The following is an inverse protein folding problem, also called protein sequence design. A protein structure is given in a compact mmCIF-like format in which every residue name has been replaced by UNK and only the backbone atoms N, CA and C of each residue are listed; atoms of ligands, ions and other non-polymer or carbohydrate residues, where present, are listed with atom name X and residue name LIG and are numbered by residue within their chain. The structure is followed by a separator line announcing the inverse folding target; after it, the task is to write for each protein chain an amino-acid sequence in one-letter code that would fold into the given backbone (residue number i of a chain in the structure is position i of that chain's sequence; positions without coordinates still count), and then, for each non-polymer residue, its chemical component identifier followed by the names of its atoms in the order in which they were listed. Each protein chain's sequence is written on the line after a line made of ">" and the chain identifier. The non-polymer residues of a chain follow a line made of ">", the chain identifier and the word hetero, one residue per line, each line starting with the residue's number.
data_IF_046915800348
#
_entry.id   IF_046915800348
#
_cell.length_a   1.000
_cell.length_b   1.000
_cell.length_c   1.000
_cell.angle_alpha   90.00
_cell.angle_beta   90.00
_cell.angle_gamma   90.00
#
_symmetry.space_group_name_H-M   'P 1'
#
loop_
_entity.id
_entity.type
_entity.pdbx_description
1 polymer ?
#
# COMPACT_ATOMS: atom_id res chain seq x y z
N UNK A 1 -20.85 16.38 2.16
CA UNK A 1 -19.71 15.85 2.13
C UNK A 1 -18.62 14.92 2.02
N UNK A 2 -17.90 14.48 1.29
CA UNK A 2 -17.34 13.51 1.11
C UNK A 2 -16.54 12.69 2.36
N UNK A 3 -16.47 11.84 3.25
CA UNK A 3 -15.50 11.49 4.33
C UNK A 3 -14.22 10.71 3.81
N UNK A 4 -13.29 12.10 4.43
CA UNK A 4 -11.86 11.30 3.69
C UNK A 4 -11.69 10.07 4.10
N UNK A 5 -10.34 9.38 3.23
CA UNK A 5 -9.65 8.09 3.27
C UNK A 5 -8.42 8.81 4.17
N UNK A 6 -7.98 8.47 5.87
CA UNK A 6 -7.25 8.60 6.44
C UNK A 6 -5.69 7.19 6.16
N UNK A 7 -4.76 7.38 6.07
CA UNK A 7 -4.10 6.75 5.84
C UNK A 7 -3.13 6.86 6.88
N UNK A 8 -2.77 5.12 7.71
CA UNK A 8 -1.64 5.38 9.04
C UNK A 8 -0.66 4.68 8.43
N UNK A 9 0.29 5.17 8.53
CA UNK A 9 1.31 4.34 7.77
C UNK A 9 2.68 5.03 7.73
N UNK A 10 3.24 3.99 7.04
CA UNK A 10 5.21 4.76 6.86
C UNK A 10 5.34 5.55 5.42
N UNK A 11 5.98 6.14 6.00
CA UNK A 11 7.08 7.30 5.07
C UNK A 11 8.32 7.73 5.44
N UNK A 12 8.60 6.67 3.64
CA UNK A 12 10.12 6.37 3.47
C UNK A 12 10.95 7.41 2.54
N UNK A 13 11.83 7.86 2.55
CA UNK A 13 12.75 8.20 1.60
C UNK A 13 13.70 6.91 0.61
N UNK A 14 13.12 6.47 -0.28
CA UNK A 14 13.85 4.87 -1.32
C UNK A 14 15.37 5.99 -2.10
N UNK A 15 16.78 5.38 -1.77
CA UNK A 15 17.69 5.58 -2.09
C UNK A 15 17.83 4.30 -2.80
N UNK A 16 17.87 4.51 -4.43
CA UNK A 16 18.39 3.81 -5.40
C UNK A 16 19.48 3.63 -5.54
N UNK A 17 20.32 2.92 -5.78
CA UNK A 17 22.02 3.02 -6.89
C UNK A 17 21.56 1.47 -7.42
N UNK A 18 22.30 2.21 -9.06
CA UNK A 18 21.78 0.92 -9.97
C UNK A 18 23.34 0.69 -10.25
N UNK A 19 23.66 -0.43 -10.56
CA UNK A 19 25.25 -0.85 -10.89
C UNK A 19 24.86 -2.21 -11.96
N UNK A 20 25.88 -2.76 -12.46
CA UNK A 20 26.15 -3.85 -13.11
C UNK A 20 25.19 -5.20 -12.82
N UNK A 21 25.78 -5.57 -11.03
CA UNK A 21 24.68 -6.48 -10.80
C UNK A 21 24.94 -6.26 -8.89
N UNK A 22 24.13 -6.71 -8.56
CA UNK A 22 23.97 -6.50 -7.11
C UNK A 22 25.43 -6.84 -6.15
N UNK A 23 26.00 -6.27 -5.30
CA UNK A 23 27.17 -6.60 -4.43
C UNK A 23 27.10 -7.68 -4.13
N UNK A 24 28.02 -8.84 -4.28
CA UNK A 24 28.24 -9.94 -2.93
C UNK A 24 29.01 -9.79 -1.91
N UNK A 25 28.66 -10.75 -0.79
CA UNK A 25 29.55 -10.02 0.28
C UNK A 25 30.58 -9.66 0.32
N UNK A 26 30.85 -9.07 0.85
CA UNK A 26 32.43 -8.23 1.29
C UNK A 26 32.77 -7.77 -0.32
N UNK A 27 32.15 -7.48 -1.10
CA UNK A 27 32.60 -7.13 -2.65
C UNK A 27 32.03 -5.42 -2.66
N UNK A 28 33.21 -4.15 -3.06
CA UNK A 28 32.62 -3.04 -3.66
C UNK A 28 32.55 -3.07 -4.94
N UNK A 29 32.24 -2.47 -5.21
CA UNK A 29 31.53 -1.86 -6.93
C UNK A 29 31.41 -0.68 -7.08
N UNK A 30 31.28 0.08 -8.30
CA UNK A 30 31.45 0.65 -8.72
C UNK A 30 29.96 1.10 -10.01
N UNK A 31 28.99 1.78 -8.77
CA UNK A 31 27.60 1.99 -9.65
C UNK A 31 27.56 3.56 -10.87
N UNK A 32 26.35 2.74 -11.39
CA UNK A 32 26.53 3.52 -12.59
C UNK A 32 25.31 5.09 -12.42
N UNK A 33 24.48 4.88 -11.47
CA UNK A 33 23.59 5.84 -11.01
C UNK A 33 22.93 5.92 -10.07
N UNK A 34 22.25 7.34 -9.57
CA UNK A 34 21.71 7.31 -8.19
C UNK A 34 20.87 7.90 -7.99
N UNK A 35 20.37 7.99 -7.74
CA UNK A 35 18.25 8.47 -7.57
C UNK A 35 17.82 8.50 -6.41
N UNK A 36 16.65 9.60 -6.05
CA UNK A 36 16.01 9.41 -4.16
C UNK A 36 14.68 9.65 -5.06
N UNK A 37 13.71 8.86 -4.29
CA UNK A 37 12.60 8.79 -4.54
C UNK A 37 11.49 8.74 -2.92
N UNK A 38 10.04 9.69 -2.98
CA UNK A 38 9.83 9.68 -2.03
C UNK A 38 8.96 7.96 -2.42
N UNK A 39 9.01 7.26 -0.83
CA UNK A 39 8.13 6.03 -0.53
C UNK A 39 7.56 5.94 0.64
N UNK A 40 7.78 4.63 0.55
CA UNK A 40 6.54 4.34 1.98
C UNK A 40 5.48 4.26 2.00
N UNK A 41 5.07 2.68 1.94
CA UNK A 41 3.88 2.03 1.54
C UNK A 41 2.49 3.02 1.85
N UNK A 42 2.44 3.55 3.27
CA UNK A 42 1.89 4.39 3.59
C UNK A 42 1.29 5.67 2.79
N UNK A 43 2.79 6.63 2.75
CA UNK A 43 2.73 7.77 1.62
C UNK A 43 2.51 6.99 0.31
N UNK A 44 2.75 6.52 -0.68
CA UNK A 44 2.45 6.14 -1.30
C UNK A 44 0.62 6.03 -2.12
N UNK A 45 0.17 5.01 -0.64
CA UNK A 45 -1.36 4.84 -0.83
C UNK A 45 -1.86 6.46 -0.36
N UNK A 46 -1.26 6.79 0.24
CA UNK A 46 -1.63 8.40 0.21
C UNK A 46 -1.77 9.36 -0.99
N UNK A 47 -0.38 8.90 -1.43
CA UNK A 47 -0.71 10.00 -2.79
C UNK A 47 -1.32 9.34 -3.84
N UNK A 48 -1.75 8.59 -3.97
CA UNK A 48 -2.11 7.91 -4.84
C UNK A 48 -3.74 8.03 -5.03
N UNK A 49 -4.17 7.93 -3.23
CA UNK A 49 -6.15 8.89 -2.87
C UNK A 49 -5.55 10.22 -3.49
N UNK A 50 -4.67 11.02 -3.35
CA UNK A 50 -4.36 12.87 -2.96
C UNK A 50 -5.20 12.91 -5.29
N UNK A 51 -3.90 12.22 -5.65
CA UNK A 51 -3.62 12.46 -6.78
C UNK A 51 -5.28 12.03 -7.51
N UNK A 52 -6.08 10.39 -7.03
CA UNK A 52 -6.87 10.34 -8.01
C UNK A 52 -8.61 11.58 -7.50
N UNK A 53 -8.16 12.56 -6.67
CA UNK A 53 -8.56 14.11 -6.15
C UNK A 53 -10.06 13.45 -4.92
N UNK A 54 -9.55 12.73 -4.41
CA UNK A 54 -10.22 12.03 -3.20
C UNK A 54 -9.66 12.86 -1.47
N UNK A 55 -10.55 13.53 -1.01
CA UNK A 55 -10.02 13.74 0.06
C UNK A 55 -9.23 12.83 1.01
N UNK A 56 -7.81 12.85 1.48
CA UNK A 56 -7.09 11.89 1.93
C UNK A 56 -6.21 12.92 3.19
N UNK A 57 -5.81 12.60 4.27
CA UNK A 57 -5.23 12.52 5.61
C UNK A 57 -4.31 11.83 5.55
N UNK A 58 -2.98 11.78 5.89
CA UNK A 58 -2.13 11.05 6.46
C UNK A 58 -1.48 11.31 7.77
N UNK A 59 -2.04 10.22 8.62
CA UNK A 59 -0.91 10.15 10.07
C UNK A 59 0.09 9.34 9.92
N UNK A 60 0.98 9.45 10.29
CA UNK A 60 2.34 8.71 10.33
C UNK A 60 3.55 10.35 10.74
N UNK A 61 5.30 9.63 10.65
CA UNK A 61 6.16 10.15 11.24
C UNK A 61 6.89 10.19 10.18
N UNK A 62 8.25 11.19 10.60
CA UNK A 62 9.25 11.58 9.99
C UNK A 62 10.08 11.93 10.90
N UNK A 63 11.57 11.77 10.40
CA UNK A 63 12.30 12.37 11.02
C UNK A 63 13.09 13.84 11.14
N UNK A 64 13.35 14.52 12.07
CA UNK A 64 14.01 16.03 12.22
C UNK A 64 15.36 15.72 11.39
N UNK A 65 15.37 15.62 10.20
CA UNK A 65 15.98 15.07 9.40
C UNK A 65 15.77 15.99 8.22
N UNK A 66 16.88 16.03 7.15
CA UNK A 66 16.65 16.80 5.75
C UNK A 66 16.03 16.55 5.20
N UNK A 67 15.43 14.71 4.99
CA UNK A 67 14.43 14.20 4.57
C UNK A 67 13.33 14.45 4.90
N UNK A 68 12.77 14.71 6.46
CA UNK A 68 11.77 14.72 7.20
C UNK A 68 10.96 15.63 6.38
N UNK A 69 11.66 17.48 6.35
CA UNK A 69 10.83 18.06 5.75
C UNK A 69 10.51 17.86 4.18
N UNK A 70 11.25 17.39 3.59
CA UNK A 70 11.07 17.37 1.81
C UNK A 70 9.99 16.34 1.79
N UNK A 71 9.88 15.28 2.55
CA UNK A 71 8.98 13.80 2.60
C UNK A 71 7.20 14.78 2.89
N UNK A 72 7.70 15.54 3.66
CA UNK A 72 5.79 15.89 3.55
C UNK A 72 5.56 17.08 3.19
N UNK A 73 6.74 17.25 2.43
CA UNK A 73 5.83 18.82 1.36
C UNK A 73 5.85 17.97 0.25
N UNK A 74 6.12 16.75 -0.60
CA UNK A 74 5.96 16.19 -1.52
C UNK A 74 4.86 15.50 -1.17
N UNK A 75 4.28 14.56 -0.14
CA UNK A 75 2.78 14.84 0.02
C UNK A 75 1.84 16.05 0.12
N UNK A 76 2.01 17.01 0.53
CA UNK A 76 1.53 17.89 0.43
C UNK A 76 1.22 18.47 -0.83
N UNK A 77 2.25 18.15 -1.28
CA UNK A 77 2.13 18.97 -3.62
C UNK A 77 0.99 17.84 -3.75
N UNK A 78 0.78 16.21 -2.92
CA UNK A 78 0.30 15.21 -4.16
C UNK A 78 -1.33 15.66 -3.38
N UNK A 79 -1.84 16.52 -2.91
CA UNK A 79 -3.44 16.94 -2.11
C UNK A 79 -3.26 16.61 -0.89
N UNK A 80 -2.30 15.43 -0.38
CA UNK A 80 -2.56 15.62 1.05
C UNK A 80 -2.24 16.08 2.35
N UNK A 81 -3.41 15.86 3.17
CA UNK A 81 -3.72 16.50 4.18
C UNK A 81 -2.31 15.99 5.49
N UNK A 82 -1.22 16.40 5.64
CA UNK A 82 -0.09 16.32 6.35
C UNK A 82 -0.19 17.11 8.12
N UNK A 83 -1.56 17.33 8.35
CA UNK A 83 -1.28 17.95 9.48
C UNK A 83 -1.21 17.31 10.83
N UNK A 84 -1.53 15.93 10.68
CA UNK A 84 -1.32 14.47 11.27
C UNK A 84 0.27 13.78 10.95
N UNK A 85 1.03 14.60 10.33
CA UNK A 85 2.46 14.13 10.00
C UNK A 85 3.39 14.52 11.13
N UNK A 86 4.11 13.99 11.83
CA UNK A 86 4.90 14.44 12.90
C UNK A 86 6.24 14.27 12.29
N UNK A 87 7.15 15.52 12.68
CA UNK A 87 8.58 15.17 12.89
C UNK A 87 8.56 14.68 14.50
N UNK A 88 9.81 13.75 14.78
CA UNK A 88 10.25 12.98 15.32
C UNK A 88 12.00 13.16 15.27
N UNK A 89 12.24 13.26 16.54
CA UNK A 89 13.87 13.25 16.51
C UNK A 89 14.56 12.27 16.47
N UNK A 90 15.53 11.71 15.56
CA UNK A 90 16.52 10.70 14.97
C UNK A 90 16.00 10.97 13.19
N UNK A 91 16.26 9.76 12.54
CA UNK A 91 16.17 9.55 11.10
C UNK A 91 15.06 9.54 10.19
N UNK A 92 14.47 10.16 9.32
CA UNK A 92 13.28 9.57 8.29
C UNK A 92 13.30 8.16 8.38
N UNK A 93 12.03 7.23 7.76
CA UNK A 93 12.26 6.04 7.20
C UNK A 93 13.12 6.10 5.96
N UNK A 94 14.34 4.82 5.61
CA UNK A 94 14.41 5.40 4.60
C UNK A 94 15.05 3.47 3.81
N UNK A 95 14.74 3.60 2.83
CA UNK A 95 14.73 2.61 1.96
C UNK A 95 16.33 2.67 1.42
N UNK A 96 17.06 1.53 1.13
CA UNK A 96 18.41 1.62 0.72
C UNK A 96 18.01 0.76 -0.84
N UNK A 97 17.89 1.03 -1.38
CA UNK A 97 17.70 -0.51 -2.82
C UNK A 97 18.81 -0.05 -3.88
N UNK A 98 19.75 -1.40 -3.97
CA UNK A 98 20.60 -1.59 -5.25
C UNK A 98 19.71 -2.37 -6.39
N UNK A 99 20.29 -2.05 -7.37
CA UNK A 99 19.52 -2.72 -8.58
C UNK A 99 20.62 -2.85 -9.41
N UNK A 100 20.59 -4.30 -10.08
CA UNK A 100 21.47 -4.92 -11.04
C UNK A 100 20.96 -4.74 -12.76
N UNK A 101 21.81 -4.56 -13.42
CA UNK A 101 21.27 -4.79 -14.67
C UNK A 101 20.48 -5.58 -15.15
N UNK A 102 20.78 -6.90 -14.42
CA UNK A 102 19.35 -8.17 -14.87
C UNK A 102 18.40 -7.77 -14.27
N UNK A 103 18.32 -6.63 -13.80
CA UNK A 103 16.98 -6.39 -12.96
C UNK A 103 16.59 -7.09 -11.20
N UNK A 104 17.41 -7.69 -10.69
CA UNK A 104 17.36 -8.14 -9.20
C UNK A 104 17.68 -7.03 -8.79
N UNK A 105 17.48 -7.47 -7.57
CA UNK A 105 17.49 -6.35 -6.23
C UNK A 105 17.70 -6.86 -5.18
N UNK A 106 18.45 -5.94 -3.96
CA UNK A 106 18.12 -6.05 -2.82
C UNK A 106 17.82 -4.58 -2.18
N UNK A 107 17.30 -5.16 -1.08
CA UNK A 107 16.49 -3.86 -0.31
C UNK A 107 16.64 -3.72 1.35
N UNK A 108 17.28 -2.96 1.81
CA UNK A 108 17.59 -2.74 3.46
C UNK A 108 16.52 -1.63 3.62
N UNK A 109 15.15 -1.95 4.70
CA UNK A 109 14.33 -1.09 5.00
C UNK A 109 15.31 -0.85 6.24
N UNK A 110 15.07 0.68 6.81
CA UNK A 110 15.37 1.51 8.03
C UNK A 110 14.08 2.05 8.35
N UNK A 111 13.19 1.23 9.42
CA UNK A 111 11.92 2.01 10.34
C UNK A 111 12.02 3.22 10.03
N UNK A 112 12.86 4.35 11.19
CA UNK A 112 13.50 5.20 11.59
C UNK A 112 12.12 5.29 12.08
N UNK A 113 11.84 6.64 11.51
CA UNK A 113 10.51 7.43 12.54
C UNK A 113 9.17 6.58 12.28
N UNK A 114 9.42 5.62 11.45
CA UNK A 114 7.90 4.96 11.26
C UNK A 114 7.79 3.53 12.97
N UNK A 115 8.98 3.57 12.97
CA UNK A 115 9.29 2.50 14.12
C UNK A 115 9.06 3.42 15.29
N UNK A 116 8.61 4.72 15.51
CA UNK A 116 8.45 5.81 16.47
C UNK A 116 7.03 5.90 16.64
N UNK A 117 5.93 5.20 15.66
CA UNK A 117 4.67 5.06 15.50
C UNK A 117 3.98 4.39 16.68
N UNK A 118 3.58 4.62 17.77
CA UNK A 118 2.95 4.36 18.80
C UNK A 118 1.82 4.24 19.39
N UNK A 119 1.20 3.11 20.06
CA UNK A 119 -0.38 3.41 20.26
C UNK A 119 -0.99 4.66 20.72
N UNK A 120 -0.43 5.41 21.86
CA UNK A 120 -0.85 7.00 21.99
C UNK A 120 -0.87 8.16 20.65
N UNK A 121 -0.27 7.75 19.62
CA UNK A 121 -0.26 8.61 18.62
C UNK A 121 -2.20 8.17 17.42
N UNK A 122 -2.48 6.63 17.78
CA UNK A 122 -3.73 6.69 17.45
C UNK A 122 -4.79 7.25 17.93
N UNK A 123 -4.67 7.23 19.27
CA UNK A 123 -5.47 8.35 20.74
C UNK A 123 -5.81 9.68 20.36
N UNK A 124 -4.04 10.23 20.04
CA UNK A 124 -3.86 11.56 20.06
C UNK A 124 -4.41 11.95 18.67
N UNK A 125 -4.77 11.29 17.51
CA UNK A 125 -5.67 11.87 16.21
C UNK A 125 -7.14 11.19 16.39
N UNK A 126 -7.55 10.56 17.26
CA UNK A 126 -9.04 10.16 17.32
C UNK A 126 -9.68 10.89 16.65
N UNK A 127 -9.75 12.62 16.64
CA UNK A 127 -11.03 13.43 15.80
C UNK A 127 -10.56 13.17 14.43
N UNK A 128 -9.42 12.94 14.11
CA UNK A 128 -9.81 12.94 12.72
C UNK A 128 -9.66 11.22 12.18
N UNK A 129 -9.21 10.40 12.89
CA UNK A 129 -9.74 9.52 12.43
C UNK A 129 -11.55 9.02 12.50
N UNK A 130 -11.93 9.66 13.55
CA UNK A 130 -13.52 9.10 13.72
C UNK A 130 -14.25 9.85 12.43
N UNK A 131 -13.67 11.06 11.84
CA UNK A 131 -14.18 11.53 10.30
C UNK A 131 -13.92 10.51 9.17
N UNK A 132 -13.10 9.32 8.69
CA UNK A 132 -12.97 9.18 7.91
C UNK A 132 -13.76 8.03 7.82
N UNK A 133 -14.11 7.53 6.59
CA UNK A 133 -14.87 6.94 5.33
C UNK A 133 -14.39 5.71 5.42
N UNK A 134 -13.03 5.52 5.49
CA UNK A 134 -11.98 4.63 5.21
C UNK A 134 -11.02 4.60 5.86
N UNK A 135 -10.07 3.69 7.05
CA UNK A 135 -8.91 3.54 7.42
C UNK A 135 -8.15 3.03 6.57
N UNK A 136 -7.00 3.49 5.97
CA UNK A 136 -5.60 2.47 5.22
C UNK A 136 -4.69 1.93 5.54
N UNK A 137 -3.68 1.11 6.29
CA UNK A 137 -3.00 0.57 7.01
C UNK A 137 -2.24 -0.40 5.99
N UNK A 138 -0.44 -0.29 6.46
CA UNK A 138 0.47 -1.19 5.61
C UNK A 138 1.32 -1.63 7.65
N UNK A 139 2.33 -2.67 6.90
CA UNK A 139 2.78 -3.49 8.26
C UNK A 139 4.32 -2.69 8.16
N UNK A 140 4.43 -1.72 7.87
CA UNK A 140 5.89 -0.68 7.69
C UNK A 140 5.93 0.09 8.71
N UNK A 141 4.64 -0.14 10.27
CA UNK A 141 4.87 0.48 11.42
C UNK A 141 4.63 -0.53 12.46
N UNK A 142 5.01 -0.26 13.79
CA UNK A 142 4.69 -1.34 14.55
C UNK A 142 3.61 -1.61 14.60
N UNK A 143 3.68 -3.15 14.54
CA UNK A 143 2.22 -4.14 15.23
C UNK A 143 1.46 -3.78 16.13
N UNK A 144 1.71 -3.64 17.12
CA UNK A 144 0.92 -2.54 18.47
C UNK A 144 0.18 -1.55 17.77
N UNK A 145 0.64 -1.76 17.02
CA UNK A 145 0.15 0.44 16.35
C UNK A 145 -1.35 0.37 15.67
N UNK A 146 -0.89 -1.02 14.94
CA UNK A 146 -1.86 -1.35 13.70
C UNK A 146 -2.99 -2.30 14.83
N UNK A 147 -2.97 -2.90 15.77
CA UNK A 147 -4.09 -3.70 16.60
C UNK A 147 -4.39 -2.49 17.69
N UNK A 148 -4.07 -1.45 17.92
CA UNK A 148 -4.52 -0.51 18.88
C UNK A 148 -5.75 0.52 17.60
N UNK A 149 -5.16 0.55 16.04
CA UNK A 149 -5.74 1.39 14.93
C UNK A 149 -7.14 0.17 14.89
N UNK A 150 -7.01 -1.14 14.48
CA UNK A 150 -8.00 -2.14 14.35
C UNK A 150 -8.95 -2.56 15.44
N UNK A 151 -8.75 -2.30 16.70
CA UNK A 151 -9.61 -1.38 17.86
C UNK A 151 -10.43 -0.89 17.55
N UNK A 152 -9.49 0.06 17.33
CA UNK A 152 -10.38 1.59 17.07
C UNK A 152 -11.36 1.97 16.30
N UNK A 153 -11.19 1.09 14.68
CA UNK A 153 -11.92 1.38 13.99
C UNK A 153 -12.92 0.39 13.82
N UNK A 154 -12.98 -0.56 14.94
CA UNK A 154 -13.71 -1.46 14.54
C UNK A 154 -15.18 -0.79 15.94
N UNK A 155 -14.61 -0.94 16.74
CA UNK A 155 -15.29 -0.04 18.20
C UNK A 155 -15.87 1.69 18.05
N UNK A 156 -15.52 1.95 16.41
CA UNK A 156 -16.09 3.12 15.84
C UNK A 156 -16.96 2.79 14.54
N UNK A 157 -16.52 1.41 14.08
CA UNK A 157 -17.72 1.10 13.02
C UNK A 157 -16.90 1.57 11.57
N UNK A 158 -15.83 1.73 11.59
CA UNK A 158 -14.73 2.87 10.38
C UNK A 158 -14.71 1.33 9.92
N UNK A 159 -14.39 0.98 8.20
CA UNK A 159 -13.64 0.34 7.74
C UNK A 159 -12.26 0.26 7.30
N UNK A 160 -11.46 -0.59 7.95
CA UNK A 160 -10.01 -0.84 7.73
C UNK A 160 -9.70 -1.63 6.73
N UNK A 161 -8.82 -1.19 6.20
CA UNK A 161 -8.31 -1.75 4.74
C UNK A 161 -6.60 -2.02 5.28
N UNK A 162 -6.33 -3.38 5.87
CA UNK A 162 -5.09 -3.44 5.84
C UNK A 162 -4.45 -4.39 4.53
N UNK A 163 -3.63 -3.52 3.85
CA UNK A 163 -2.69 -3.95 3.21
C UNK A 163 -1.20 -4.58 3.54
N UNK A 164 -1.20 -6.51 3.32
CA UNK A 164 -0.64 -6.97 4.57
C UNK A 164 1.18 -6.86 4.05
N UNK A 165 1.96 -6.07 4.12
CA UNK A 165 3.06 -5.53 3.27
C UNK A 165 3.73 -5.20 4.34
N UNK A 166 5.26 -5.23 4.40
CA UNK A 166 5.87 -6.47 4.32
C UNK A 166 5.06 -7.83 4.63
N UNK A 167 4.86 -8.91 4.13
CA UNK A 167 4.05 -10.28 4.53
C UNK A 167 4.96 -10.82 6.06
N UNK A 168 3.76 -11.04 7.09
CA UNK A 168 4.21 -11.28 8.78
C UNK A 168 3.51 -12.23 9.35
N UNK A 169 2.82 -12.96 9.96
CA UNK A 169 2.64 -13.45 10.62
C UNK A 169 1.29 -12.36 11.75
N UNK A 170 -0.01 -12.35 11.58
CA UNK A 170 -0.73 -11.42 11.82
C UNK A 170 -1.53 -11.67 13.08
N UNK A 171 -1.52 -11.18 14.03
CA UNK A 171 -2.40 -11.43 15.48
C UNK A 171 -3.92 -11.64 15.21
N UNK A 172 -4.49 -12.75 15.41
CA UNK A 172 -5.72 -13.12 15.34
C UNK A 172 -6.72 -11.91 16.00
N UNK A 173 -6.46 -10.95 17.11
CA UNK A 173 -7.11 -9.80 17.59
C UNK A 173 -7.14 -8.95 16.42
N UNK A 174 -6.22 -8.72 15.29
CA UNK A 174 -6.11 -7.63 14.75
C UNK A 174 -7.10 -8.19 13.28
N UNK A 175 -6.59 -9.64 12.78
CA UNK A 175 -7.07 -10.38 11.94
C UNK A 175 -9.11 -10.04 11.86
N UNK A 176 -9.50 -10.41 13.18
CA UNK A 176 -10.92 -10.20 13.38
C UNK A 176 -11.93 -8.69 13.33
N UNK A 177 -10.89 -7.88 12.98
CA UNK A 177 -11.28 -6.00 13.21
C UNK A 177 -11.34 -5.60 11.41
N UNK A 178 -10.36 -6.51 10.80
CA UNK A 178 -10.40 -5.74 9.23
C UNK A 178 -11.09 -5.88 8.74
N UNK A 179 -11.46 -4.75 7.85
CA UNK A 179 -12.75 -5.21 6.91
C UNK A 179 -12.27 -5.38 5.15
N UNK A 180 -10.86 -4.98 5.70
CA UNK A 180 -10.83 -5.30 4.02
C UNK A 180 -8.96 -5.62 4.03
N UNK A 181 -9.01 -7.50 3.71
CA UNK A 181 -7.10 -7.57 3.37
C UNK A 181 -7.06 -7.84 2.11
N UNK A 182 -5.86 -7.23 1.41
CA UNK A 182 -5.37 -6.65 -0.16
C UNK A 182 -3.88 -7.53 0.24
N UNK A 183 -3.74 -8.76 0.07
CA UNK A 183 -2.70 -9.09 -0.02
C UNK A 183 -2.54 -9.12 -1.71
N UNK A 184 -0.54 -9.39 -2.12
CA UNK A 184 -0.26 -10.17 -3.56
C UNK A 184 -0.12 -11.60 -3.12
N UNK A 185 0.50 -11.81 -4.01
CA UNK A 185 0.99 -13.12 -4.45
C UNK A 185 2.30 -13.80 -3.14
N UNK A 186 3.13 -13.09 -3.12
CA UNK A 186 3.86 -13.67 -2.20
C UNK A 186 3.07 -13.16 -0.92
N UNK A 187 2.95 -12.08 -0.25
CA UNK A 187 2.00 -12.14 0.76
C UNK A 187 0.75 -13.21 0.89
N UNK A 188 -0.17 -13.38 -0.14
CA UNK A 188 -0.69 -14.55 -0.14
C UNK A 188 -0.29 -15.95 0.18
N UNK A 189 0.74 -16.07 -0.13
CA UNK A 189 1.70 -17.51 0.02
C UNK A 189 2.31 -17.66 1.66
N UNK A 190 2.87 -16.32 2.07
CA UNK A 190 3.22 -16.31 3.61
C UNK A 190 2.10 -16.32 4.41
N UNK A 191 0.70 -15.86 4.12
CA UNK A 191 -0.16 -15.33 5.42
C UNK A 191 -0.73 -17.13 5.25
N UNK A 192 -1.04 -17.53 3.81
CA UNK A 192 -1.38 -18.79 3.82
C UNK A 192 -0.48 -20.24 4.39
N UNK A 193 0.34 -19.85 4.41
CA UNK A 193 1.44 -20.92 4.94
C UNK A 193 1.92 -22.09 3.40
N UNK A 194 1.94 -21.26 1.96
CA UNK A 194 2.27 -22.06 1.39
C UNK A 194 3.87 -22.25 0.80
N UNK A 195 4.19 -22.96 0.22
CA UNK A 195 5.45 -22.93 -0.81
C UNK A 195 5.82 -21.67 -0.84
N UNK A 196 7.04 -21.21 -1.22
CA UNK A 196 7.41 -20.09 -1.31
C UNK A 196 7.41 -19.89 -3.40
N UNK A 197 7.29 -21.37 -3.42
CA UNK A 197 7.44 -21.26 -5.09
C UNK A 197 5.99 -22.10 -5.64
N UNK A 198 5.17 -21.93 -4.89
CA UNK A 198 4.15 -22.56 -5.18
C UNK A 198 3.13 -21.44 -5.84
N UNK A 199 2.47 -21.81 -7.19
CA UNK A 199 2.31 -20.51 -7.42
C UNK A 199 0.88 -20.02 -7.52
N UNK A 200 0.20 -18.56 -7.28
CA UNK A 200 -1.06 -18.34 -7.14
C UNK A 200 -2.48 -18.33 -8.37
N UNK A 201 -2.46 -19.69 -7.95
CA UNK A 201 -3.36 -19.36 -9.51
C UNK A 201 -4.97 -19.08 -9.30
N UNK A 202 -5.63 -18.81 -9.94
CA UNK A 202 -7.47 -18.61 -9.23
C UNK A 202 -7.75 -19.41 -8.12
N UNK A 203 -7.96 -20.90 -8.28
CA UNK A 203 -7.89 -22.00 -7.81
C UNK A 203 -6.94 -21.74 -6.69
N UNK A 204 -5.73 -21.19 -6.28
CA UNK A 204 -5.13 -21.35 -5.43
C UNK A 204 -5.66 -20.04 -4.39
N UNK A 205 -5.65 -19.12 -5.24
CA UNK A 205 -6.35 -17.45 -4.52
C UNK A 205 -7.90 -18.09 -4.02
N UNK A 206 -8.97 -18.60 -4.62
CA UNK A 206 -9.73 -19.01 -4.20
C UNK A 206 -9.64 -19.37 -2.37
N UNK A 207 -8.83 -21.00 -2.90
CA UNK A 207 -8.65 -21.37 -1.08
C UNK A 207 -8.17 -20.63 -0.06
N UNK A 208 -7.00 -19.47 -0.42
CA UNK A 208 -6.60 -18.84 0.10
C UNK A 208 -7.46 -17.75 0.77
N UNK A 209 -8.28 -17.12 -0.38
CA UNK A 209 -9.36 -16.16 0.15
C UNK A 209 -10.44 -16.99 1.11
N UNK A 210 -10.69 -18.25 1.08
CA UNK A 210 -11.53 -18.53 2.08
C UNK A 210 -10.86 -19.09 3.76
N UNK A 211 -9.68 -19.14 3.68
CA UNK A 211 -8.59 -19.73 4.82
C UNK A 211 -8.49 -18.42 5.17
N UNK A 212 -8.39 -16.71 4.57
CA UNK A 212 -8.30 -15.97 5.06
C UNK A 212 -9.72 -14.95 5.96
N UNK A 213 -10.87 -15.51 5.20
CA UNK A 213 -11.91 -14.79 5.21
C UNK A 213 -12.40 -15.58 6.63
N UNK A 214 -12.25 -16.91 7.24
CA UNK A 214 -12.04 -17.94 7.96
C UNK A 214 -11.05 -17.23 9.45
N UNK A 215 -10.06 -16.80 8.97
CA UNK A 215 -9.14 -15.94 10.03
C UNK A 215 -9.76 -14.49 10.70
N UNK A 216 -11.04 -14.16 9.99
CA UNK A 216 -12.13 -12.67 10.24
C UNK A 216 -12.22 -11.33 9.50
N UNK A 217 -11.21 -11.53 8.47
CA UNK A 217 -11.21 -9.93 7.63
C UNK A 217 -12.99 -10.82 6.76
N UNK A 218 -13.72 -9.20 7.01
CA UNK A 218 -15.05 -9.27 5.97
C UNK A 218 -14.95 -9.67 4.13
N UNK A 219 -13.46 -9.67 3.94
CA UNK A 219 -13.41 -8.70 2.59
C UNK A 219 -11.79 -9.42 2.17
N UNK A 220 -11.67 -10.22 1.37
CA UNK A 220 -9.96 -10.78 0.98
C UNK A 220 -10.39 -10.04 -0.84
N UNK A 221 -8.79 -9.45 -0.84
CA UNK A 221 -8.85 -8.88 -2.45
C UNK A 221 -7.34 -9.50 -2.44
N UNK A 222 -7.30 -10.77 -3.63
CA UNK A 222 -5.75 -11.01 -3.41
C UNK A 222 -5.67 -10.27 -4.66
N UNK A 223 -4.35 -10.09 -5.32
CA UNK A 223 -3.82 -9.17 -6.29
C UNK A 223 -3.15 -10.22 -6.90
N UNK A 224 -2.97 -10.53 -8.32
CA UNK A 224 -2.09 -11.64 -8.58
C UNK A 224 -1.58 -11.37 -10.04
N UNK A 225 -1.03 -9.70 -10.41
CA UNK A 225 -0.64 -9.32 -11.38
C UNK A 225 -0.90 -9.53 -12.45
N UNK A 226 -0.59 -10.06 -14.01
CA UNK A 226 -1.34 -9.67 -14.83
C UNK A 226 -2.44 -10.68 -14.64
N UNK A 227 -2.45 -11.62 -13.87
CA UNK A 227 -3.98 -12.96 -14.20
C UNK A 227 -4.92 -12.07 -13.25
N UNK A 228 -4.92 -10.49 -12.62
CA UNK A 228 -6.29 -10.05 -12.06
C UNK A 228 -6.17 -9.76 -10.84
N UNK A 229 -7.31 -9.51 -10.27
CA UNK A 229 -7.36 -9.39 -8.69
C UNK A 229 -8.53 -10.84 -8.51
N UNK A 230 -8.12 -11.44 -7.28
CA UNK A 230 -9.58 -12.80 -6.75
C UNK A 230 -10.47 -11.45 -6.15
N UNK A 231 -11.34 -11.68 -5.99
CA UNK A 231 -12.61 -10.92 -4.69
C UNK A 231 -13.09 -11.85 -4.11
N UNK A 232 -13.09 -12.01 -2.44
CA UNK A 232 -13.80 -12.89 -1.98
C UNK A 232 -14.68 -12.25 -0.51
N UNK A 233 -15.63 -12.06 -0.04
CA UNK A 233 -16.10 -11.43 0.79
C UNK A 233 -16.95 -12.57 1.47
N UNK A 234 -16.88 -12.37 3.00
CA UNK A 234 -17.91 -13.17 3.75
C UNK A 234 -19.54 -13.36 3.59
N UNK A 235 -20.30 -12.75 3.01
CA UNK A 235 -21.50 -12.92 2.20
C UNK A 235 -21.86 -13.83 0.79
N UNK A 236 -20.11 -14.59 0.43
CA UNK A 236 -20.36 -15.72 -0.14
C UNK A 236 -19.40 -15.25 -1.84
N UNK A 237 -19.27 -14.13 -1.71
CA UNK A 237 -18.64 -13.86 -3.27
C UNK A 237 -18.02 -14.21 -3.20
N UNK A 238 -17.51 -14.60 -4.43
CA UNK A 238 -16.25 -15.26 -5.36
C UNK A 238 -15.84 -14.85 -6.33
N UNK A 239 -15.20 -14.09 -7.16
CA UNK A 239 -15.09 -13.72 -8.70
C UNK A 239 -13.72 -12.85 -8.80
N UNK A 240 -13.36 -13.62 -9.98
CA UNK A 240 -12.07 -13.09 -10.42
C UNK A 240 -12.25 -11.58 -11.68
N UNK A 241 -11.22 -10.41 -11.30
CA UNK A 241 -11.61 -9.19 -12.44
C UNK A 241 -10.22 -9.14 -12.81
N UNK A 242 -10.63 -8.87 -13.87
CA UNK A 242 -9.48 -9.12 -14.72
C UNK A 242 -8.32 -8.13 -14.81
N UNK A 243 -6.76 -7.89 -15.20
CA UNK A 243 -5.93 -7.24 -15.38
C UNK A 243 -6.36 -6.35 -16.84
N UNK A 244 -5.70 -5.39 -17.21
CA UNK A 244 -5.67 -4.80 -18.13
C UNK A 244 -4.64 -4.87 -18.59
N UNK A 245 -4.34 -5.47 -20.01
CA UNK A 245 -2.94 -5.83 -20.47
C UNK A 245 -2.17 -4.51 -21.06
N UNK A 246 -1.02 -4.53 -20.35
CA UNK A 246 -0.26 -3.55 -20.38
C UNK A 246 1.78 -3.79 -20.81
N UNK A 247 2.37 -2.92 -21.48
CA UNK A 247 3.52 -3.01 -21.24
C UNK A 247 4.08 -2.38 -19.85
N UNK A 248 4.73 -3.57 -18.63
CA UNK A 248 4.92 -3.11 -17.55
C UNK A 248 6.71 -2.09 -17.64
N UNK A 249 6.80 -1.11 -17.41
CA UNK A 249 8.24 -0.44 -16.84
C UNK A 249 8.63 -0.82 -15.58
N UNK A 250 8.01 -0.40 -14.39
CA UNK A 250 8.16 -0.82 -13.23
C UNK A 250 6.76 -1.16 -12.58
N UNK A 251 7.11 -2.00 -11.65
CA UNK A 251 6.17 -2.90 -10.91
C UNK A 251 6.14 -1.89 -9.75
N UNK A 252 6.58 -0.77 -9.47
CA UNK A 252 6.77 -0.47 -7.93
C UNK A 252 5.83 0.78 -7.48
N UNK A 253 5.14 0.09 -6.12
CA UNK A 253 4.05 0.57 -5.81
C UNK A 253 3.04 0.32 -6.68
N UNK A 254 2.88 -0.48 -7.38
CA UNK A 254 1.40 -0.93 -8.50
C UNK A 254 0.24 -1.29 -7.31
N UNK A 255 0.81 -2.33 -6.25
CA UNK A 255 -0.33 -2.21 -5.11
C UNK A 255 -0.46 -1.06 -4.42
N UNK A 256 0.19 -0.31 -4.21
CA UNK A 256 -0.16 0.98 -3.89
C UNK A 256 -1.18 1.78 -4.55
N UNK A 257 -1.17 1.79 -5.66
CA UNK A 257 -1.95 2.68 -6.50
C UNK A 257 -3.03 1.99 -6.75
N UNK A 258 -2.94 0.40 -6.67
CA UNK A 258 -4.51 -0.26 -6.74
C UNK A 258 -5.93 -0.36 -5.46
N UNK A 259 -4.90 0.07 -4.22
CA UNK A 259 -5.16 0.00 -3.17
C UNK A 259 -6.19 1.03 -3.00
N UNK A 260 -5.07 2.00 -3.38
CA UNK A 260 -5.79 3.66 -3.37
C UNK A 260 -7.09 3.77 -4.47
N UNK A 261 -6.51 2.99 -5.49
CA UNK A 261 -8.46 3.41 -6.57
C UNK A 261 -9.44 2.62 -6.09
N UNK A 262 -8.75 1.58 -5.08
CA UNK A 262 -10.15 0.56 -4.94
C UNK A 262 -10.70 1.33 -3.36
N UNK A 263 -10.01 1.92 -2.69
CA UNK A 263 -10.40 2.43 -1.53
C UNK A 263 -11.29 3.80 -2.21
N UNK A 264 -11.08 5.03 -3.00
CA UNK A 264 -11.52 5.94 -3.57
C UNK A 264 -12.94 5.55 -4.40
N UNK A 265 -12.74 4.13 -5.06
CA UNK A 265 -13.57 3.87 -5.75
C UNK A 265 -14.92 3.33 -4.92
N UNK A 266 -14.57 2.61 -4.01
CA UNK A 266 -15.69 2.37 -3.27
C UNK A 266 -16.17 3.34 -2.10
N UNK A 267 -15.40 4.29 -2.18
CA UNK A 267 -16.08 5.44 -1.07
C UNK A 267 -16.67 6.70 -2.15
N UNK A 268 -16.51 6.11 -3.39
CA UNK A 268 -17.51 6.91 -4.31
C UNK A 268 -18.92 6.20 -4.65
N UNK A 269 -19.28 4.66 -4.23
CA UNK A 269 -20.10 4.22 -4.26
C UNK A 269 -20.50 3.07 -5.14
N UNK A 270 -19.19 2.75 -5.65
CA UNK A 270 -18.90 1.82 -6.38
C UNK A 270 -19.61 0.24 -6.09
N UNK A 271 -19.54 -0.74 -6.22
CA UNK A 271 -19.73 -1.99 -5.88
C UNK A 271 -18.41 -2.65 -5.87
N UNK A 272 -18.06 -3.66 -5.14
CA UNK A 272 -16.54 -4.13 -4.52
C UNK A 272 -15.81 -4.18 -6.07
N UNK A 273 -16.51 -5.16 -7.16
CA UNK A 273 -16.08 -5.61 -8.56
C UNK A 273 -15.70 -4.34 -9.23
N UNK A 274 -16.43 -3.73 -9.30
CA UNK A 274 -16.46 -2.23 -10.25
C UNK A 274 -15.32 -1.43 -9.74
N UNK A 275 -15.31 -1.57 -8.17
CA UNK A 275 -14.10 -0.83 -7.26
C UNK A 275 -12.98 -1.53 -7.71
N UNK A 276 -12.46 -3.15 -7.93
CA UNK A 276 -11.63 -3.45 -7.84
C UNK A 276 -11.41 -3.43 -9.60
N UNK A 277 -12.17 -3.60 -10.52
CA UNK A 277 -11.60 -2.74 -11.76
C UNK A 277 -11.09 -1.45 -12.12
N UNK A 278 -11.64 -0.73 -11.69
CA UNK A 278 -11.08 0.46 -11.73
C UNK A 278 -9.48 0.63 -10.78
N UNK A 279 -9.68 0.21 -9.72
CA UNK A 279 -8.13 -0.24 -8.80
C UNK A 279 -7.31 -0.56 -9.89
N UNK A 280 -7.28 -1.72 -10.65
CA UNK A 280 -6.76 -2.10 -11.65
C UNK A 280 -6.20 -1.41 -12.92
N UNK A 281 -7.04 -0.63 -13.19
CA UNK A 281 -6.72 0.30 -14.36
C UNK A 281 -5.85 1.52 -13.88
N UNK A 282 -5.97 1.64 -12.22
CA UNK A 282 -5.06 2.64 -12.19
C UNK A 282 -3.50 2.21 -11.46
N UNK A 283 -3.59 0.40 -11.44
CA UNK A 283 -2.10 -0.26 -10.84
C UNK A 283 -1.85 -0.34 -12.61
N UNK A 284 -2.21 -0.40 -13.72
CA UNK A 284 -2.26 -0.63 -15.03
C UNK A 284 -1.00 0.63 -15.65
N UNK A 285 -2.09 1.46 -15.18
CA UNK A 285 -1.23 3.00 -15.85
C UNK A 285 0.04 3.08 -14.78
N UNK A 286 0.06 3.27 -13.47
CA UNK A 286 0.84 3.10 -12.89
C UNK A 286 2.50 1.86 -13.42
N UNK A 287 2.39 0.91 -13.64
CA UNK A 287 3.27 0.21 -13.93
C UNK A 287 4.04 0.44 -15.16
N UNK A 288 3.40 0.83 -16.13
CA UNK A 288 3.87 1.93 -17.48
C UNK A 288 4.62 3.10 -17.35
N UNK A 289 5.18 3.54 -15.62
CA UNK A 289 6.19 4.00 -15.72
C UNK A 289 6.97 4.15 -14.35
N UNK A 290 8.10 4.83 -14.27
CA UNK A 290 9.16 4.46 -13.65
C UNK A 290 8.85 5.39 -11.97
N UNK A 291 9.23 4.49 -11.20
CA UNK A 291 9.03 5.32 -9.46
C UNK A 291 7.93 5.07 -9.37
N UNK A 292 7.89 5.20 -7.37
CA UNK A 292 6.84 4.70 -7.09
C UNK A 292 5.61 6.17 -6.65
N UNK A 293 5.75 7.17 -5.87
CA UNK A 293 4.69 8.01 -6.18
C UNK A 293 4.79 8.68 -7.52
N UNK A 294 5.39 8.95 -8.34
CA UNK A 294 5.52 9.94 -9.85
C UNK A 294 4.52 8.48 -10.29
N UNK A 295 4.32 7.82 -10.42
CA UNK A 295 3.76 6.42 -11.19
C UNK A 295 2.54 6.64 -11.21
N UNK A 296 1.67 7.31 -10.03
CA UNK A 296 0.57 7.06 -9.14
C UNK A 296 -0.42 8.12 -10.60
N UNK A 297 -1.21 7.17 -11.10
CA UNK A 297 -1.65 8.49 -11.88
C UNK A 297 -3.43 9.18 -10.87
N UNK A 298 -3.73 10.09 -11.82
CA UNK A 298 -4.79 11.45 -11.72
C UNK A 298 -6.05 10.46 -12.18
N UNK A 299 -6.98 10.80 -11.33
CA UNK A 299 -8.34 10.24 -11.81
C UNK A 299 -9.09 10.50 -13.47
N UNK A 300 -8.69 11.54 -14.33
CA UNK A 300 -8.77 11.74 -15.23
C UNK A 300 -7.35 10.84 -16.45
N UNK A 301 -6.80 10.57 -15.87
CA UNK A 301 -5.89 8.90 -16.74
C UNK A 301 -6.76 7.91 -16.73
N UNK A 302 -7.16 8.08 -15.58
CA UNK A 302 -7.89 6.48 -15.24
C UNK A 302 -9.00 6.52 -15.91
N UNK A 303 -9.99 7.60 -16.29
CA UNK A 303 -11.35 7.81 -16.70
C UNK A 303 -10.68 7.34 -18.09
N UNK A 304 -9.83 8.15 -18.71
CA UNK A 304 -9.38 7.89 -19.82
C UNK A 304 -8.83 6.60 -20.93
N UNK A 305 -8.10 6.26 -19.71
CA UNK A 305 -7.42 4.74 -19.87
C UNK A 305 -8.67 3.64 -20.29
N UNK A 306 -10.02 4.16 -19.07
CA UNK A 306 -10.72 3.01 -18.71
C UNK A 306 -11.61 3.35 -20.34
N UNK A 307 -11.96 4.22 -20.60
CA UNK A 307 -13.04 5.31 -22.17
C UNK A 307 -11.92 4.50 -23.39
N UNK A 308 -10.77 4.24 -23.15
CA UNK A 308 -10.08 3.67 -24.55
C UNK A 308 -9.80 2.09 -23.93
N UNK A 309 -10.29 1.17 -23.62
CA UNK A 309 -10.63 -0.38 -23.34
C UNK A 309 -11.96 -0.74 -23.62
N UNK A 310 -13.23 0.31 -24.27
CA UNK A 310 -14.56 -0.35 -24.09
C UNK A 310 -14.13 -0.54 -26.31
#
# INVERSE_FOLDING_TARGET
>A
MRKPIVVVGSINLDLVATADHVPLPGETITGRDFNTFNGGKGANQAVGVGRLGYPVSMVGKVGEDSFGAALKNGLRKAGVDVKAVQAVKGSSGVALINIGSDGQNNIVVVPGANGKMLPKDIARHAVLLRKAGMLLAQLEIPLITLETLGVFAHRHGIPLMLDPAPARELPAGLMQVITWITPNESETRILCGLDTQEPVTPATAARCADLLLARGPKNVLIKMGAQGVFLAAADGVRQMVPAFPVKAVDSTAAGDAFNAGFAVSLLSGKKPHEAAHYASAAAAISVTRKGAQPSMPSAREVAAFLKAQK
#
